data_IF_788900832013
#
_entry.id   IF_788900832013
#
_cell.length_a   1.000
_cell.length_b   1.000
_cell.length_c   1.000
_cell.angle_alpha   90.00
_cell.angle_beta   90.00
_cell.angle_gamma   90.00
#
_symmetry.space_group_name_H-M   'P 1'
#
loop_
_entity.id
_entity.type
_entity.pdbx_description
1 polymer ?
#
# COMPACT_ATOMS: atom_id res chain seq x y z
N UNK A 1 3.54 19.97 84.74
CA UNK A 1 4.22 20.11 83.68
C UNK A 1 4.06 19.24 82.14
N UNK A 2 3.35 19.76 81.67
CA UNK A 2 3.06 19.50 80.56
C UNK A 2 3.65 19.65 79.57
N UNK A 3 4.62 18.40 78.68
CA UNK A 3 4.91 18.57 77.83
C UNK A 3 4.23 18.66 76.62
N UNK A 4 3.78 19.89 75.57
CA UNK A 4 2.95 19.34 74.76
C UNK A 4 3.87 18.93 73.83
N UNK A 5 3.75 17.80 73.27
CA UNK A 5 4.27 17.13 72.14
C UNK A 5 3.50 17.55 70.56
N UNK A 6 4.25 18.35 70.18
CA UNK A 6 3.63 18.91 69.14
C UNK A 6 4.08 18.11 68.07
N UNK A 7 4.06 16.95 68.35
CA UNK A 7 4.15 16.01 66.89
C UNK A 7 3.55 16.99 65.64
N UNK A 8 4.90 17.83 65.10
CA UNK A 8 4.84 17.78 63.77
C UNK A 8 4.38 16.66 62.94
N UNK A 9 3.35 16.17 62.48
CA UNK A 9 2.95 15.23 61.29
C UNK A 9 3.41 15.95 60.08
N UNK A 10 4.70 16.33 59.90
CA UNK A 10 5.36 16.30 58.39
C UNK A 10 4.17 15.44 57.55
N UNK A 11 3.13 15.93 56.55
CA UNK A 11 2.61 15.25 55.85
C UNK A 11 3.52 15.41 54.70
N UNK A 12 4.19 14.27 54.59
CA UNK A 12 5.04 14.20 53.19
C UNK A 12 3.89 13.32 52.42
N UNK A 13 3.84 14.62 51.75
CA UNK A 13 2.94 14.47 50.74
C UNK A 13 3.94 13.75 49.02
N UNK A 14 4.40 12.68 49.33
CA UNK A 14 4.96 12.05 48.32
C UNK A 14 3.63 11.96 47.33
N UNK A 15 4.14 13.11 46.39
CA UNK A 15 3.41 13.07 45.09
C UNK A 15 4.36 12.45 44.47
N UNK A 16 3.80 10.88 44.32
CA UNK A 16 3.86 10.45 43.06
C UNK A 16 3.51 11.08 42.08
N UNK A 17 4.58 11.19 41.42
CA UNK A 17 4.53 11.95 40.16
C UNK A 17 4.78 10.66 39.42
N UNK A 18 3.25 10.14 38.93
CA UNK A 18 3.22 8.78 38.22
C UNK A 18 3.58 9.75 36.98
N UNK A 19 4.76 9.56 36.14
CA UNK A 19 5.27 9.81 34.70
C UNK A 19 4.55 8.36 34.26
N UNK A 20 2.74 9.09 33.86
CA UNK A 20 2.80 8.01 32.34
C UNK A 20 3.19 8.39 31.18
N UNK A 21 4.51 7.70 31.49
CA UNK A 21 5.07 7.32 30.42
C UNK A 21 4.17 7.06 28.88
N UNK A 22 3.35 7.56 28.64
CA UNK A 22 2.61 6.96 27.41
C UNK A 22 4.04 7.18 25.95
N UNK A 23 4.17 5.49 26.69
CA UNK A 23 4.83 4.89 25.02
C UNK A 23 4.07 5.01 23.94
N UNK A 24 3.95 5.84 23.83
CA UNK A 24 3.26 5.69 22.53
C UNK A 24 4.53 4.99 21.39
N UNK A 25 3.72 3.60 21.61
CA UNK A 25 4.19 2.58 20.92
C UNK A 25 4.14 2.66 19.14
N UNK A 26 5.33 3.32 18.59
CA UNK A 26 5.27 4.15 17.45
C UNK A 26 5.23 2.56 16.72
N UNK A 27 4.04 1.70 16.43
CA UNK A 27 3.80 0.32 15.53
C UNK A 27 2.48 0.94 14.77
N UNK A 28 3.13 0.66 13.49
CA UNK A 28 2.19 0.67 12.58
C UNK A 28 1.10 -0.68 12.61
N UNK A 29 0.17 0.01 12.79
CA UNK A 29 -1.30 -0.48 12.71
C UNK A 29 -1.55 -1.85 11.42
N UNK A 30 -1.89 -2.83 11.76
CA UNK A 30 -2.18 -3.56 10.22
C UNK A 30 -3.01 -3.43 9.77
N UNK A 31 -3.90 -2.35 8.95
CA UNK A 31 -4.39 -1.72 8.77
C UNK A 31 -3.32 -0.93 7.76
N UNK A 32 -2.55 0.01 8.44
CA UNK A 32 -1.78 0.73 7.61
C UNK A 32 -0.62 -0.13 7.12
N UNK A 33 0.37 -1.58 7.35
CA UNK A 33 0.47 -2.10 6.71
C UNK A 33 0.09 -2.62 5.60
N UNK A 34 -0.97 -3.34 5.49
CA UNK A 34 -1.74 -3.89 4.30
C UNK A 34 -1.97 -2.39 3.00
N UNK A 35 -2.03 -1.21 3.47
CA UNK A 35 -1.82 -0.10 3.07
C UNK A 35 -0.52 0.02 1.99
N UNK A 36 0.83 -0.01 3.00
CA UNK A 36 1.69 0.26 3.00
C UNK A 36 2.24 -1.05 1.50
N UNK A 37 1.94 -1.71 2.49
CA UNK A 37 2.68 -3.15 1.10
C UNK A 37 1.19 -3.02 -0.26
N UNK A 38 -0.03 -2.59 -0.43
CA UNK A 38 -0.54 -2.32 -1.35
C UNK A 38 0.07 -1.43 -2.15
N UNK A 39 0.30 -0.42 -1.37
CA UNK A 39 1.05 0.89 -2.22
C UNK A 39 2.27 0.24 -2.88
N UNK A 40 3.38 -0.84 -2.62
CA UNK A 40 4.02 -0.90 -2.69
C UNK A 40 4.51 -2.14 -3.94
N UNK A 41 2.97 -3.22 -4.01
CA UNK A 41 2.74 -3.91 -5.14
C UNK A 41 2.06 -3.21 -6.49
N UNK A 42 1.50 -1.79 -6.09
CA UNK A 42 1.07 -1.19 -7.64
C UNK A 42 1.88 -0.89 -7.86
N UNK A 43 2.44 0.64 -7.41
CA UNK A 43 4.22 0.91 -7.82
C UNK A 43 5.53 -0.26 -8.44
N UNK A 44 5.50 -1.43 -8.00
CA UNK A 44 5.77 -2.47 -8.85
C UNK A 44 5.54 -2.99 -10.05
N UNK A 45 4.00 -3.40 -9.68
CA UNK A 45 3.02 -3.13 -10.88
C UNK A 45 3.40 -2.26 -12.39
N UNK A 46 3.34 -0.79 -11.90
CA UNK A 46 3.07 -0.01 -12.60
C UNK A 46 4.61 -0.09 -12.83
N UNK A 47 5.69 -0.53 -12.57
CA UNK A 47 7.25 -0.46 -13.18
C UNK A 47 7.21 -1.77 -14.31
N UNK A 48 6.67 -2.77 -13.61
CA UNK A 48 6.70 -3.86 -15.15
C UNK A 48 5.84 -3.54 -16.10
N UNK A 49 4.75 -2.79 -15.66
CA UNK A 49 3.66 -2.53 -17.18
C UNK A 49 4.65 -1.85 -17.84
N UNK A 50 6.00 -0.67 -17.53
CA UNK A 50 6.18 0.29 -18.37
C UNK A 50 7.01 -0.55 -18.88
N UNK A 51 7.90 -1.68 -18.26
CA UNK A 51 8.58 -2.17 -19.29
C UNK A 51 7.77 -2.88 -20.58
N UNK A 52 6.38 -3.11 -20.38
CA UNK A 52 5.70 -3.68 -21.47
C UNK A 52 4.80 -2.49 -22.50
N UNK A 53 4.76 -1.28 -22.06
CA UNK A 53 4.71 -0.30 -23.19
C UNK A 53 5.34 0.30 -23.99
N UNK A 54 5.31 0.57 -25.08
CA UNK A 54 6.07 0.98 -26.10
C UNK A 54 6.39 2.28 -25.53
N UNK A 55 6.02 3.17 -25.28
CA UNK A 55 6.51 4.31 -24.46
C UNK A 55 6.43 4.44 -23.29
N UNK A 56 7.04 3.70 -22.19
CA UNK A 56 7.24 4.09 -20.98
C UNK A 56 6.78 5.17 -19.86
N UNK A 57 7.23 6.36 -20.19
CA UNK A 57 7.27 7.92 -20.03
C UNK A 57 5.89 8.18 -20.25
N UNK A 58 4.98 8.27 -21.44
CA UNK A 58 3.64 8.21 -21.30
C UNK A 58 2.75 7.46 -20.40
N UNK A 59 2.56 6.70 -20.33
CA UNK A 59 2.14 5.81 -19.23
C UNK A 59 1.58 6.33 -18.05
N UNK A 60 -0.06 5.99 -18.38
CA UNK A 60 -1.39 6.31 -17.68
C UNK A 60 -1.57 5.28 -16.79
N UNK A 61 -1.95 5.42 -15.53
CA UNK A 61 -2.68 4.33 -15.19
C UNK A 61 -3.92 4.56 -14.29
N UNK A 62 -4.92 4.08 -14.31
CA UNK A 62 -6.17 3.86 -13.29
C UNK A 62 -6.92 2.94 -13.20
N UNK A 63 -8.05 2.89 -12.32
CA UNK A 63 -9.01 1.68 -11.54
C UNK A 63 -7.48 0.80 -11.07
N UNK A 64 -6.84 0.81 -10.42
CA UNK A 64 -5.47 0.25 -9.90
C UNK A 64 -6.32 -0.66 -8.30
N UNK A 65 -5.69 -1.65 -8.24
CA UNK A 65 -6.20 -2.89 -7.22
C UNK A 65 -5.41 -3.76 -7.12
N UNK A 66 -5.17 -4.20 -6.09
CA UNK A 66 -4.91 -5.76 -5.56
C UNK A 66 -5.92 -6.91 -5.97
N UNK A 67 -5.71 -7.70 -6.63
CA UNK A 67 -6.63 -8.69 -6.66
C UNK A 67 -6.41 -9.74 -5.57
N UNK A 68 -7.53 -10.48 -5.68
CA UNK A 68 -7.68 -11.62 -4.55
C UNK A 68 -6.48 -12.33 -4.60
N UNK A 69 -6.02 -12.68 -6.03
CA UNK A 69 -4.39 -13.32 -5.91
C UNK A 69 -3.19 -12.79 -5.72
N UNK A 70 -3.54 -11.26 -4.95
CA UNK A 70 -2.41 -10.36 -4.63
C UNK A 70 -1.53 -9.61 -5.98
N UNK A 71 -2.06 -10.05 -7.06
CA UNK A 71 -1.59 -9.25 -8.36
C UNK A 71 -1.89 -7.73 -8.19
N UNK A 72 -0.98 -6.96 -8.56
CA UNK A 72 -1.46 -5.69 -9.30
C UNK A 72 -2.52 -5.70 -10.44
N UNK A 73 -3.28 -4.98 -10.39
CA UNK A 73 -4.63 -4.83 -11.54
C UNK A 73 -5.01 -3.47 -11.83
N UNK A 74 -5.25 -3.27 -13.04
CA UNK A 74 -5.64 -1.89 -13.30
C UNK A 74 -5.76 -1.63 -14.72
N UNK A 75 -5.57 -0.70 -15.35
CA UNK A 75 -5.98 0.00 -16.69
C UNK A 75 -4.83 0.57 -17.00
N UNK A 76 -4.06 0.69 -18.13
CA UNK A 76 -3.06 1.77 -18.64
C UNK A 76 -3.25 1.96 -20.29
N UNK A 77 -3.04 3.41 -20.33
CA UNK A 77 -3.06 4.16 -21.62
C UNK A 77 -1.44 4.54 -21.79
N UNK A 78 -0.84 4.20 -22.67
CA UNK A 78 0.78 4.57 -23.23
C UNK A 78 0.61 5.11 -24.66
N UNK A 79 1.18 5.99 -25.26
CA UNK A 79 1.77 6.27 -26.70
C UNK A 79 2.29 5.06 -27.33
N UNK A 80 1.50 4.90 -28.63
CA UNK A 80 2.09 4.32 -29.42
C UNK A 80 3.85 5.01 -30.13
N UNK A 81 3.90 3.91 -31.05
CA UNK A 81 5.54 4.65 -31.85
C UNK A 81 4.89 5.97 -32.64
N UNK A 82 4.42 6.36 -33.27
CA UNK A 82 3.80 7.17 -33.96
C UNK A 82 3.38 8.68 -32.50
N UNK A 83 3.47 8.04 -31.37
CA UNK A 83 3.11 8.87 -30.44
C UNK A 83 1.78 9.70 -29.79
N UNK A 84 0.88 8.38 -30.55
CA UNK A 84 -0.37 8.82 -30.45
C UNK A 84 -0.80 7.79 -29.27
N UNK A 85 -1.81 8.09 -28.16
CA UNK A 85 -2.73 7.38 -27.00
C UNK A 85 -3.45 6.43 -27.72
N UNK A 86 -3.40 5.09 -27.22
CA UNK A 86 -4.16 3.86 -28.20
C UNK A 86 -5.12 3.27 -27.39
N UNK A 87 -5.80 4.81 -26.21
CA UNK A 87 -6.34 4.17 -25.30
C UNK A 87 -6.12 3.05 -23.82
N UNK A 88 -7.35 3.02 -23.16
CA UNK A 88 -7.04 2.02 -21.74
C UNK A 88 -6.85 0.57 -22.28
N UNK A 89 -6.16 -0.24 -21.75
CA UNK A 89 -6.43 -1.57 -21.23
C UNK A 89 -6.14 -2.11 -20.30
N UNK A 90 -6.96 -3.30 -19.83
CA UNK A 90 -6.60 -4.32 -18.69
C UNK A 90 -5.00 -4.74 -18.71
N UNK A 91 -4.43 -4.62 -17.47
CA UNK A 91 -3.02 -5.39 -17.21
C UNK A 91 -3.48 -6.12 -15.88
N UNK A 92 -2.56 -7.11 -15.85
CA UNK A 92 -2.63 -7.90 -14.39
C UNK A 92 -0.73 -8.21 -14.65
N UNK A 93 -0.32 -7.84 -13.40
CA UNK A 93 1.04 -7.65 -12.82
C UNK A 93 1.82 -8.62 -11.53
N UNK A 94 2.26 -10.34 -11.94
CA UNK A 94 2.24 -10.49 -11.43
C UNK A 94 3.83 -10.66 -10.52
N UNK A 95 4.60 -10.65 -11.61
CA UNK A 95 5.74 -10.33 -11.54
C UNK A 95 5.95 -9.50 -13.21
N UNK A 96 7.53 -9.62 -12.99
CA UNK A 96 8.11 -8.97 -14.49
C UNK A 96 7.80 -9.89 -15.60
N UNK A 97 7.94 -10.82 -15.97
CA UNK A 97 7.98 -12.06 -16.37
C UNK A 97 6.36 -12.26 -16.77
N UNK A 98 5.06 -12.37 -15.70
CA UNK A 98 4.07 -12.48 -15.39
C UNK A 98 3.49 -11.13 -15.32
N UNK A 99 3.54 -10.42 -16.27
CA UNK A 99 3.02 -8.73 -16.91
C UNK A 99 2.42 -8.92 -18.16
N UNK A 100 0.93 -9.55 -17.94
CA UNK A 100 -0.03 -9.30 -19.29
C UNK A 100 -0.55 -8.30 -19.48
N UNK A 101 -0.77 -7.58 -20.72
CA UNK A 101 -1.21 -6.76 -20.96
C UNK A 101 -2.62 -6.82 -21.88
N UNK A 102 -3.76 -6.69 -21.95
CA UNK A 102 -5.12 -7.25 -22.41
C UNK A 102 -4.80 -7.28 -24.07
N UNK A 103 -4.42 -6.15 -24.88
CA UNK A 103 -3.72 -6.56 -26.17
C UNK A 103 -2.93 -7.67 -27.07
N UNK A 104 -1.82 -7.96 -25.65
CA UNK A 104 -0.99 -8.83 -25.97
C UNK A 104 -1.48 -10.42 -25.83
N UNK A 105 -2.16 -10.47 -25.34
CA UNK A 105 -2.63 -12.00 -24.99
C UNK A 105 -4.36 -12.22 -25.92
N UNK A 106 -4.13 -13.54 -26.09
CA UNK A 106 -5.64 -13.72 -26.83
C UNK A 106 -6.42 -13.43 -26.08
N UNK A 107 -7.65 -13.08 -26.02
CA UNK A 107 -9.00 -12.11 -25.13
C UNK A 107 -9.49 -13.35 -24.51
N UNK A 108 -9.92 -14.45 -24.94
CA UNK A 108 -10.04 -15.97 -23.80
C UNK A 108 -9.29 -16.55 -22.57
N UNK A 109 -7.44 -16.29 -22.84
CA UNK A 109 -6.46 -16.83 -21.71
C UNK A 109 -6.67 -14.91 -20.92
N UNK A 110 -6.51 -13.90 -21.29
CA UNK A 110 -6.77 -12.81 -20.91
C UNK A 110 -7.65 -12.77 -19.62
N UNK A 111 -9.04 -12.84 -20.11
CA UNK A 111 -10.24 -13.20 -19.18
C UNK A 111 -9.98 -14.16 -18.15
N UNK A 112 -9.72 -15.39 -18.19
CA UNK A 112 -9.19 -16.33 -17.30
C UNK A 112 -8.01 -15.94 -16.54
N UNK A 113 -7.30 -15.49 -16.72
CA UNK A 113 -6.24 -14.81 -16.11
C UNK A 113 -6.75 -13.89 -14.69
N UNK A 114 -7.58 -13.00 -15.84
CA UNK A 114 -8.50 -11.59 -15.13
C UNK A 114 -9.15 -12.31 -13.65
N UNK A 115 -10.01 -13.34 -14.21
CA UNK A 115 -10.90 -14.08 -13.61
C UNK A 115 -10.25 -14.73 -11.81
N UNK A 116 -8.76 -15.11 -12.47
CA UNK A 116 -8.35 -16.02 -11.48
C UNK A 116 -7.42 -14.80 -10.12
N UNK A 117 -6.86 -14.21 -11.02
CA UNK A 117 -5.86 -12.98 -10.51
C UNK A 117 -6.53 -11.63 -9.67
N UNK A 118 -7.68 -11.21 -11.02
CA UNK A 118 -8.02 -9.74 -10.60
C UNK A 118 -9.41 -9.68 -9.65
N UNK A 119 -10.27 -10.96 -9.85
CA UNK A 119 -11.69 -10.68 -8.89
C UNK A 119 -12.10 -11.47 -8.54
#
# INVERSE_FOLDING_TARGET
MRFANTLRRGAVLSVALALLTCVTACGKTAAQKQREEAVALTSLGEKYVKEKVRDPASAQFRNQFIGKGGAPCGEVNAKDAFGAYIGFQRYISVARELTLLAQDVAPADFEESWRELCR
#
